data_IF_739064925363
#
_entry.id   IF_739064925363
#
_cell.length_a   1.000
_cell.length_b   1.000
_cell.length_c   1.000
_cell.angle_alpha   90.00
_cell.angle_beta   90.00
_cell.angle_gamma   90.00
#
_symmetry.space_group_name_H-M   'P 1'
#
loop_
_entity.id
_entity.type
_entity.pdbx_description
1 polymer ?
#
# COMPACT_ATOMS: atom_id res chain seq x y z
N UNK A 1 -34.13 5.75 5.07
CA UNK A 1 -33.89 5.75 3.49
C UNK A 1 -32.27 5.85 3.85
N UNK A 2 -31.55 5.06 3.36
CA UNK A 2 -30.40 5.14 2.67
C UNK A 2 -29.91 6.05 1.96
N UNK A 3 -28.81 6.83 1.63
CA UNK A 3 -28.63 8.33 0.45
C UNK A 3 -28.07 7.12 -0.73
N UNK A 4 -28.32 7.48 -1.76
CA UNK A 4 -27.39 6.93 -2.94
C UNK A 4 -25.64 6.75 -2.80
N UNK A 5 -25.42 8.14 -2.04
CA UNK A 5 -23.63 8.12 -1.53
C UNK A 5 -23.56 7.40 -0.64
N UNK A 6 -24.09 6.73 0.19
CA UNK A 6 -23.92 6.14 1.20
C UNK A 6 -23.96 4.57 0.69
N UNK A 7 -24.87 4.44 -0.47
CA UNK A 7 -24.71 3.30 -0.67
C UNK A 7 -23.55 2.80 -1.53
N UNK A 8 -22.96 4.10 -2.85
CA UNK A 8 -21.89 3.99 -3.18
C UNK A 8 -20.89 3.65 -2.25
N UNK A 9 -20.39 4.28 -1.20
CA UNK A 9 -19.62 4.16 -0.31
C UNK A 9 -19.70 2.80 0.49
N UNK A 10 -20.79 2.34 0.84
CA UNK A 10 -20.84 0.89 1.40
C UNK A 10 -20.38 -0.16 0.25
N UNK A 11 -20.85 -0.11 -0.91
CA UNK A 11 -20.24 -1.03 -1.70
C UNK A 11 -18.90 -0.82 -2.07
N UNK A 12 -18.14 0.62 -2.28
CA UNK A 12 -16.92 0.69 -2.15
C UNK A 12 -15.81 -0.34 -1.08
N UNK A 13 -16.30 0.93 -0.18
CA UNK A 13 -16.01 0.01 1.23
C UNK A 13 -16.04 -2.15 1.13
N UNK A 14 -17.09 -2.80 0.21
CA UNK A 14 -16.99 -3.75 0.80
C UNK A 14 -16.31 -4.49 -0.68
N UNK A 15 -16.06 -3.78 -1.45
CA UNK A 15 -14.58 -4.56 -2.80
C UNK A 15 -13.47 -4.09 -3.01
N UNK A 16 -13.56 -3.16 -1.72
CA UNK A 16 -11.99 -3.22 -0.99
C UNK A 16 -11.70 -3.67 0.02
N UNK A 17 -12.33 -4.40 0.80
CA UNK A 17 -12.34 -5.27 1.89
C UNK A 17 -10.89 -6.30 1.39
N UNK A 18 -10.94 -7.23 0.64
CA UNK A 18 -10.45 -7.78 -0.43
C UNK A 18 -9.46 -7.25 -1.61
N UNK A 19 -8.85 -6.45 -0.98
CA UNK A 19 -7.85 -5.34 -2.02
C UNK A 19 -6.71 -6.19 -2.74
N UNK A 20 -6.54 -6.16 -3.91
CA UNK A 20 -5.62 -6.91 -4.51
C UNK A 20 -5.22 -5.95 -6.08
N UNK A 21 -4.18 -5.63 -6.15
CA UNK A 21 -3.86 -4.65 -6.94
C UNK A 21 -3.76 -5.13 -8.28
N UNK A 22 -3.89 -6.34 -8.53
CA UNK A 22 -3.84 -7.06 -9.83
C UNK A 22 -5.06 -7.11 -10.17
N UNK A 23 -6.46 -7.24 -9.40
CA UNK A 23 -7.92 -7.29 -9.87
C UNK A 23 -8.19 -5.46 -9.59
N UNK A 24 -8.24 -4.86 -10.67
CA UNK A 24 -9.11 -3.25 -10.43
C UNK A 24 -9.87 -3.62 -11.60
N UNK A 25 -10.00 -4.54 -11.99
CA UNK A 25 -11.82 -4.24 -12.64
C UNK A 25 -13.12 -3.43 -12.02
N UNK A 26 -13.04 -3.88 -11.35
CA UNK A 26 -14.33 -3.76 -10.14
C UNK A 26 -14.09 -1.82 -9.79
N UNK A 27 -13.24 -1.63 -9.26
CA UNK A 27 -12.95 -0.40 -8.94
C UNK A 27 -12.97 0.90 -10.12
N UNK A 28 -13.70 1.14 -10.99
CA UNK A 28 -13.93 1.88 -11.73
C UNK A 28 -15.53 2.44 -11.56
N UNK A 29 -15.55 3.77 -11.95
CA UNK A 29 -17.06 4.33 -11.76
C UNK A 29 -18.00 3.84 -13.17
N UNK A 30 -17.77 3.36 -13.82
CA UNK A 30 -18.53 2.24 -14.93
C UNK A 30 -19.20 1.11 -14.01
N UNK A 31 -18.01 0.57 -13.59
CA UNK A 31 -18.39 -1.27 -13.00
C UNK A 31 -19.23 -0.64 -11.79
N UNK A 32 -18.87 0.39 -11.24
CA UNK A 32 -19.74 0.68 -9.66
C UNK A 32 -21.23 1.30 -10.46
N UNK A 33 -21.52 2.34 -11.28
CA UNK A 33 -22.68 2.43 -11.63
C UNK A 33 -23.40 1.06 -12.14
N UNK A 34 -22.84 0.34 -13.14
CA UNK A 34 -23.56 -0.64 -13.36
C UNK A 34 -24.09 -1.74 -12.37
N UNK A 35 -23.00 -1.94 -11.50
CA UNK A 35 -23.59 -2.68 -10.07
C UNK A 35 -24.81 -2.24 -9.13
N UNK A 36 -24.84 -0.82 -9.06
CA UNK A 36 -25.69 -0.37 -8.41
C UNK A 36 -26.51 0.66 -9.05
N UNK A 37 -27.12 0.41 -10.62
CA UNK A 37 -27.93 0.52 -11.62
C UNK A 37 -28.18 1.79 -10.92
N UNK A 38 -26.96 2.81 -11.31
CA UNK A 38 -27.27 4.44 -10.95
C UNK A 38 -26.42 4.67 -12.39
N UNK A 39 -26.09 6.06 -12.72
CA UNK A 39 -25.94 6.55 -13.79
C UNK A 39 -24.15 7.00 -13.52
N UNK A 40 -23.32 6.73 -14.42
CA UNK A 40 -22.27 7.08 -14.65
C UNK A 40 -21.71 7.95 -13.81
N UNK A 41 -22.79 9.50 -14.46
CA UNK A 41 -22.32 10.55 -13.86
C UNK A 41 -22.37 10.42 -12.62
N UNK A 42 -23.63 10.23 -12.19
CA UNK A 42 -23.62 10.51 -10.54
C UNK A 42 -22.65 9.54 -9.62
N UNK A 43 -22.44 8.13 -9.94
CA UNK A 43 -21.22 7.15 -9.40
C UNK A 43 -20.37 7.91 -9.14
N UNK A 44 -20.01 8.79 -10.50
CA UNK A 44 -18.94 9.61 -10.64
C UNK A 44 -18.50 11.32 -9.51
N UNK A 45 -19.58 11.46 -9.79
CA UNK A 45 -20.00 12.76 -8.43
C UNK A 45 -19.91 12.41 -7.68
N UNK A 46 -20.38 11.26 -7.18
CA UNK A 46 -20.01 10.70 -5.69
C UNK A 46 -18.93 10.12 -5.35
N UNK A 47 -18.17 9.07 -5.88
CA UNK A 47 -16.99 8.85 -5.83
C UNK A 47 -15.82 10.38 -5.60
N UNK A 48 -16.07 11.09 -6.36
CA UNK A 48 -14.87 12.54 -6.06
C UNK A 48 -15.50 13.27 -4.83
N UNK A 49 -16.75 13.02 -4.50
CA UNK A 49 -16.75 13.62 -3.25
C UNK A 49 -16.43 12.96 -1.80
N UNK A 50 -16.41 11.69 -2.02
CA UNK A 50 -15.77 10.97 -0.91
C UNK A 50 -14.07 10.88 -1.27
N UNK A 51 -13.79 11.31 -2.16
CA UNK A 51 -11.91 12.04 -2.34
C UNK A 51 -11.94 13.10 -2.10
N UNK A 52 -12.98 13.83 -1.72
CA UNK A 52 -12.52 15.52 -1.23
C UNK A 52 -13.11 15.40 0.37
N UNK A 53 -13.85 14.42 1.02
CA UNK A 53 -14.21 13.87 2.24
C UNK A 53 -12.87 13.09 2.74
N UNK A 54 -11.75 12.89 2.06
CA UNK A 54 -10.76 12.05 2.17
C UNK A 54 -11.20 10.63 2.91
N UNK A 55 -12.42 10.18 2.13
CA UNK A 55 -12.59 8.41 2.42
C UNK A 55 -12.43 7.71 1.36
N UNK A 56 -12.11 7.89 0.00
CA UNK A 56 -11.85 7.56 -0.77
C UNK A 56 -10.31 7.57 -1.56
N UNK A 57 -9.90 7.23 -2.46
CA UNK A 57 -8.58 7.60 -2.72
C UNK A 57 -8.97 7.42 -4.60
N UNK A 58 -8.54 8.63 -5.44
CA UNK A 58 -8.41 8.22 -6.43
C UNK A 58 -7.72 8.29 -7.05
N UNK A 59 -7.25 7.23 -8.11
CA UNK A 59 -6.09 7.14 -9.00
C UNK A 59 -6.40 7.88 -10.16
N UNK A 60 -5.56 8.86 -11.05
CA UNK A 60 -6.03 9.01 -12.34
C UNK A 60 -5.25 8.44 -13.49
N UNK A 61 -5.72 7.40 -14.02
CA UNK A 61 -4.65 6.28 -14.74
C UNK A 61 -5.90 6.33 -15.75
N UNK A 62 -5.80 5.30 -17.01
CA UNK A 62 -6.93 5.14 -17.88
C UNK A 62 -7.29 3.62 -17.66
N UNK A 63 -8.35 3.04 -17.18
CA UNK A 63 -9.18 3.81 -16.84
C UNK A 63 -8.48 4.31 -15.15
N UNK A 64 -9.90 5.34 -14.75
CA UNK A 64 -9.63 5.81 -13.38
C UNK A 64 -10.19 4.98 -12.45
N UNK A 65 -9.42 4.64 -11.26
CA UNK A 65 -9.85 3.94 -10.28
C UNK A 65 -9.94 4.73 -9.26
N UNK A 66 -11.03 4.41 -7.98
CA UNK A 66 -11.66 4.67 -6.92
C UNK A 66 -11.23 3.43 -5.65
N UNK A 67 -10.96 3.99 -4.11
CA UNK A 67 -10.69 2.97 -3.51
C UNK A 67 -11.28 3.38 -2.62
N UNK A 68 -11.41 2.45 -1.41
CA UNK A 68 -11.99 2.76 0.26
C UNK A 68 -10.81 3.13 0.79
N UNK A 69 -10.67 4.38 1.15
CA UNK A 69 -9.09 4.68 1.77
C UNK A 69 -8.48 3.89 3.10
N UNK A 70 -9.69 3.76 3.74
CA UNK A 70 -9.14 2.93 4.87
C UNK A 70 -8.79 1.40 4.81
N UNK A 71 -9.46 0.73 3.86
CA UNK A 71 -9.37 -0.56 3.74
C UNK A 71 -8.60 -0.90 2.85
N UNK A 72 -8.05 -0.59 1.97
CA UNK A 72 -6.63 -0.16 1.16
C UNK A 72 -5.19 0.38 1.57
N UNK A 73 -5.61 1.17 3.31
CA UNK A 73 -4.89 1.31 3.83
C UNK A 73 -4.29 0.07 5.05
N UNK A 74 -5.31 -0.42 5.10
CA UNK A 74 -5.20 -1.90 6.06
C UNK A 74 -4.94 -3.05 5.13
N UNK A 75 -5.14 -3.12 3.95
CA UNK A 75 -5.03 -4.02 3.33
C UNK A 75 -3.33 -4.14 3.29
N UNK A 76 -2.80 -2.63 2.36
CA UNK A 76 -0.91 -2.61 1.92
C UNK A 76 -0.33 -2.31 3.38
N UNK A 77 -0.86 -1.81 4.43
CA UNK A 77 -0.65 -1.54 5.69
C UNK A 77 0.17 -0.59 5.34
N UNK A 78 0.13 0.47 4.90
CA UNK A 78 0.30 2.07 4.16
C UNK A 78 -0.88 3.07 4.36
N UNK A 79 -0.68 4.44 5.22
CA UNK A 79 -1.35 5.17 5.65
C UNK A 79 -0.63 6.58 4.38
N UNK A 80 -1.93 6.90 3.84
CA UNK A 80 -1.78 7.87 2.64
C UNK A 80 -2.14 9.22 3.17
N UNK A 81 -0.92 9.96 2.85
CA UNK A 81 -1.48 11.68 3.33
C UNK A 81 -2.18 12.36 1.92
N UNK A 82 -2.21 11.88 0.86
CA UNK A 82 -2.65 12.25 -0.66
C UNK A 82 -3.38 11.24 -0.95
N UNK A 83 -5.02 11.62 -1.29
CA UNK A 83 -6.02 10.81 -1.86
C UNK A 83 -6.21 10.66 -3.09
N UNK A 84 -5.28 11.84 -3.77
CA UNK A 84 -5.50 11.33 -5.19
C UNK A 84 -3.98 11.21 -5.82
N UNK A 85 -3.63 10.39 -6.59
CA UNK A 85 -2.51 10.23 -7.50
C UNK A 85 -2.48 10.16 -8.87
N UNK A 86 -1.65 10.44 -8.83
CA UNK A 86 -1.44 11.30 -11.25
C UNK A 86 -1.36 10.09 -11.65
N UNK A 87 -0.87 8.73 -11.32
CA UNK A 87 -1.22 6.89 -11.88
C UNK A 87 -0.99 6.01 -11.29
N UNK A 88 -1.21 4.97 -11.75
CA UNK A 88 -1.25 3.85 -11.26
C UNK A 88 0.21 3.54 -10.55
N UNK A 89 1.06 3.75 -11.24
CA UNK A 89 2.82 4.10 -11.21
C UNK A 89 3.11 5.04 -9.95
N UNK A 90 2.98 5.60 -10.22
CA UNK A 90 2.76 6.74 -8.42
C UNK A 90 2.34 5.86 -7.14
N UNK A 91 0.79 5.35 -7.44
CA UNK A 91 0.24 4.70 -6.44
C UNK A 91 1.01 3.74 -5.69
N UNK A 92 1.09 2.73 -6.84
CA UNK A 92 2.11 1.80 -6.25
C UNK A 92 3.69 1.73 -5.78
N UNK A 93 4.10 2.63 -6.53
CA UNK A 93 6.02 3.23 -5.72
C UNK A 93 5.60 3.76 -4.20
N UNK A 94 4.63 4.75 -3.99
CA UNK A 94 4.12 5.48 -2.87
C UNK A 94 3.65 3.84 -1.75
N UNK A 95 2.81 3.22 -2.28
CA UNK A 95 2.64 1.42 -1.54
C UNK A 95 3.94 0.88 -1.32
N UNK A 96 4.76 0.85 -1.94
CA UNK A 96 6.06 0.37 -1.67
C UNK A 96 7.17 0.64 -1.20
N UNK A 97 7.17 2.25 -1.23
CA UNK A 97 8.03 2.87 -0.84
C UNK A 97 7.79 3.37 0.94
N UNK A 98 6.37 2.87 1.79
CA UNK A 98 6.23 2.71 2.80
C UNK A 98 6.09 1.70 3.24
N UNK A 99 5.92 0.15 2.50
CA UNK A 99 6.18 -1.27 3.12
C UNK A 99 7.58 -1.57 3.15
N UNK A 100 8.78 -0.86 2.50
CA UNK A 100 10.01 -0.92 2.59
C UNK A 100 10.45 -0.69 4.06
N UNK A 101 9.91 0.32 4.62
CA UNK A 101 10.27 0.84 5.99
C UNK A 101 9.71 0.25 6.61
N UNK A 102 8.47 -0.60 6.61
CA UNK A 102 8.06 -1.16 7.99
C UNK A 102 8.09 -3.38 8.13
N UNK A 103 9.14 -3.20 7.61
CA UNK A 103 9.80 -4.85 7.78
C UNK A 103 10.49 -4.63 8.55
N UNK A 104 11.55 -3.46 8.81
CA UNK A 104 12.61 -2.85 9.68
C UNK A 104 11.84 -2.61 10.81
N UNK A 105 10.73 -2.10 11.07
CA UNK A 105 10.24 -1.55 11.90
C UNK A 105 9.92 -2.28 13.21
N UNK A 106 10.13 -3.42 12.97
CA UNK A 106 9.61 -4.85 14.04
C UNK A 106 10.57 -4.57 14.95
N UNK A 107 12.13 -4.55 14.33
CA UNK A 107 12.91 -4.23 15.21
C UNK A 107 12.90 -3.48 16.39
N UNK A 108 12.84 -2.92 17.80
CA UNK A 108 12.84 -2.08 18.64
C UNK A 108 14.39 -1.52 18.61
N UNK A 109 14.40 -0.19 18.10
CA UNK A 109 15.30 0.48 18.29
C UNK A 109 15.53 0.94 16.81
N UNK A 110 14.91 0.31 15.85
CA UNK A 110 15.20 0.21 14.32
C UNK A 110 15.88 2.01 13.42
N UNK A 111 15.06 2.98 14.27
CA UNK A 111 15.72 4.39 13.86
C UNK A 111 16.56 4.76 14.74
N UNK A 112 17.15 3.81 16.28
CA UNK A 112 17.67 4.44 17.59
C UNK A 112 19.36 3.56 16.93
N UNK A 113 19.24 3.08 18.14
CA UNK A 113 20.79 1.80 18.32
C UNK A 113 21.09 0.82 16.62
N UNK A 114 19.86 0.61 16.22
CA UNK A 114 20.22 0.11 15.06
C UNK A 114 19.95 0.51 13.77
N UNK A 115 19.71 1.70 13.76
CA UNK A 115 19.78 2.43 12.82
C UNK A 115 21.06 2.15 11.65
N UNK A 116 22.11 2.46 11.99
CA UNK A 116 23.59 1.77 11.19
C UNK A 116 22.76 0.28 10.68
N UNK A 117 22.66 -0.63 11.56
CA UNK A 117 22.80 -2.09 10.96
C UNK A 117 21.61 -2.28 9.92
N UNK A 118 20.41 -1.12 9.69
CA UNK A 118 19.16 -1.40 9.07
C UNK A 118 20.03 -0.78 7.63
N UNK A 119 20.45 0.09 8.19
CA UNK A 119 20.48 0.58 6.80
C UNK A 119 21.81 0.00 5.69
N UNK A 120 22.91 -0.73 6.66
CA UNK A 120 23.42 -1.55 6.12
C UNK A 120 22.76 -3.17 5.10
N UNK A 121 21.89 -3.42 5.98
CA UNK A 121 20.90 -4.47 5.54
C UNK A 121 20.64 -3.74 4.72
N UNK A 122 19.75 -2.90 4.44
CA UNK A 122 18.99 -2.15 2.54
C UNK A 122 20.47 -1.82 1.65
N UNK A 123 21.12 -1.25 2.34
CA UNK A 123 22.27 -1.21 1.45
C UNK A 123 22.99 -2.71 0.53
N UNK A 124 23.01 -3.32 1.42
CA UNK A 124 23.28 -5.10 1.01
C UNK A 124 22.43 -5.40 0.05
N UNK A 125 21.04 -5.47 0.61
CA UNK A 125 20.21 -5.78 -0.64
C UNK A 125 19.72 -5.34 -1.49
N UNK A 126 20.15 -3.70 -1.66
CA UNK A 126 19.81 -3.12 -2.91
C UNK A 126 21.48 -2.94 -4.01
N UNK A 127 22.21 -3.70 -3.14
CA UNK A 127 23.51 -3.87 -4.38
C UNK A 127 23.51 -4.78 -5.47
N UNK A 128 23.82 -3.71 -6.38
CA UNK A 128 23.62 -4.58 -8.10
C UNK A 128 24.63 -5.75 -7.78
N UNK A 129 24.79 -7.09 -8.63
CA UNK A 129 23.93 -7.16 -9.35
C UNK A 129 22.69 -8.20 -8.51
N UNK A 130 23.15 -8.68 -7.83
CA UNK A 130 21.83 -9.59 -6.81
C UNK A 130 22.33 -9.54 -5.07
N UNK A 131 22.37 -7.90 -5.01
CA UNK A 131 22.69 -7.85 -3.72
C UNK A 131 24.13 -8.46 -3.09
N UNK A 132 24.64 -8.07 -1.68
CA UNK A 132 25.86 -8.73 -0.84
C UNK A 132 25.56 -9.47 -0.02
N UNK A 133 26.47 -10.40 0.47
CA UNK A 133 25.92 -11.26 1.54
C UNK A 133 26.85 -10.62 2.94
N UNK A 134 26.01 -10.92 3.68
CA UNK A 134 25.66 -10.32 5.12
C UNK A 134 25.87 -10.80 5.97
N UNK A 135 26.84 -10.86 6.94
CA UNK A 135 27.39 -11.61 7.89
C UNK A 135 26.31 -10.83 9.36
N UNK A 136 26.08 -11.40 10.13
CA UNK A 136 25.32 -10.85 11.55
C UNK A 136 26.33 -11.52 12.43
N UNK A 137 27.15 -10.79 13.21
CA UNK A 137 28.12 -11.19 14.19
C UNK A 137 27.61 -10.07 15.28
N UNK A 138 27.92 -11.07 16.60
CA UNK A 138 27.63 -10.65 17.99
C UNK A 138 27.26 -11.70 19.19
N UNK A 139 26.39 -11.16 20.35
CA UNK A 139 26.50 -12.36 21.49
C UNK A 139 25.54 -12.98 21.04
N UNK A 140 25.34 -14.17 22.00
CA UNK A 140 23.53 -14.90 21.90
C UNK A 140 22.72 -14.35 22.66
N UNK A 141 21.24 -14.37 21.37
CA UNK A 141 20.20 -13.44 22.31
C UNK A 141 20.09 -12.28 21.46
N UNK A 142 21.25 -11.54 20.84
CA UNK A 142 20.64 -9.89 20.48
C UNK A 142 20.21 -9.83 19.03
N UNK A 143 19.41 -10.38 19.16
CA UNK A 143 18.32 -10.68 18.28
C UNK A 143 19.40 -10.75 16.14
N UNK A 144 20.02 -11.41 16.30
CA UNK A 144 20.57 -11.71 14.28
C UNK A 144 19.44 -12.53 14.24
N UNK A 145 19.32 -13.25 14.25
CA UNK A 145 18.56 -14.40 13.74
C UNK A 145 17.06 -13.34 13.35
N UNK A 146 16.67 -12.95 14.09
CA UNK A 146 15.71 -11.98 13.95
C UNK A 146 15.78 -10.71 13.06
N UNK A 147 16.78 -10.10 12.77
CA UNK A 147 17.35 -9.16 11.69
C UNK A 147 17.95 -9.74 10.33
N UNK A 148 18.27 -11.12 10.83
CA UNK A 148 18.51 -11.37 9.41
C UNK A 148 17.02 -12.10 8.88
N UNK A 149 16.00 -12.42 9.49
CA UNK A 149 14.42 -12.78 8.46
C UNK A 149 14.22 -11.08 8.24
N UNK A 150 14.05 -10.13 8.48
CA UNK A 150 13.75 -8.33 8.27
C UNK A 150 14.08 -8.16 7.28
N UNK A 151 16.01 -8.93 7.17
CA UNK A 151 16.35 -8.45 5.70
C UNK A 151 15.83 -9.14 4.79
N UNK A 152 15.67 -10.78 4.94
CA UNK A 152 14.94 -11.55 4.17
C UNK A 152 13.46 -10.67 3.23
N UNK A 153 13.22 -10.54 4.23
CA UNK A 153 11.40 -10.81 4.10
C UNK A 153 11.59 -8.93 3.87
N UNK A 154 12.39 -8.09 3.59
CA UNK A 154 12.91 -6.91 3.11
C UNK A 154 12.98 -6.79 1.79
N UNK A 155 14.19 -7.83 0.92
CA UNK A 155 14.25 -7.90 -0.10
C UNK A 155 13.71 -8.85 -1.18
N UNK A 156 12.79 -9.69 -0.42
CA UNK A 156 11.27 -10.07 -0.89
C UNK A 156 10.79 -9.17 -1.57
N UNK A 157 10.18 -8.36 -1.04
CA UNK A 157 9.22 -7.46 -0.38
C UNK A 157 9.63 -6.56 -1.90
N UNK A 158 10.99 -6.06 -1.87
CA UNK A 158 11.83 -5.40 -3.06
C UNK A 158 11.58 -5.63 -4.50
N UNK A 159 11.66 -6.98 -4.72
CA UNK A 159 11.74 -8.16 -6.15
C UNK A 159 13.16 -8.06 -6.21
N UNK A 160 14.01 -8.33 -5.30
CA UNK A 160 15.60 -8.35 -5.33
C UNK A 160 15.85 -9.78 -5.07
N UNK A 161 15.46 -10.26 -4.19
CA UNK A 161 15.87 -11.93 -3.82
C UNK A 161 14.45 -12.55 -4.76
#
# INVERSE_FOLDING_TARGET
>A
MVSTKEEVYSYLEQISRDFVIQDLKRFTANDISETLNISRNLASQYLNELVKEKRAIKVNSRPVYFFHKHNVELSIQVLFDTCVFSGLDEFILKAASQNSCKDFQKAIGHYLSLSSCVEQCKAAVHYPPNGLPVLFWGAPGTGKSFLSRLMFEYGKNQRVL
#
